data_IF_286074205121
#
_entry.id   IF_286074205121
#
_cell.length_a   1.000
_cell.length_b   1.000
_cell.length_c   1.000
_cell.angle_alpha   90.00
_cell.angle_beta   90.00
_cell.angle_gamma   90.00
#
_symmetry.space_group_name_H-M   'P 1'
#
loop_
_entity.id
_entity.type
_entity.pdbx_description
1 polymer ?
#
# COMPACT_ATOMS: atom_id res chain seq x y z
N UNK A 1 2.96 4.93 -14.43
CA UNK A 1 3.08 4.14 -13.53
C UNK A 1 1.34 3.57 -12.65
N UNK A 2 1.15 2.25 -13.13
CA UNK A 2 0.04 1.94 -11.96
C UNK A 2 -0.20 2.01 -10.33
N UNK A 3 -1.56 2.64 -10.04
CA UNK A 3 -1.61 2.53 -8.57
C UNK A 3 -2.10 1.51 -7.97
N UNK A 4 -1.53 1.52 -6.53
CA UNK A 4 -1.87 0.21 -5.54
C UNK A 4 -3.21 0.05 -5.87
N UNK A 5 -3.11 -1.15 -5.54
CA UNK A 5 -4.60 -2.12 -5.91
C UNK A 5 -5.62 -2.19 -7.36
N UNK A 6 -4.70 -1.52 -8.33
CA UNK A 6 -5.05 -2.12 -9.63
C UNK A 6 -4.28 -2.45 -10.65
N UNK A 7 -2.93 -3.37 -10.06
CA UNK A 7 -2.24 -3.72 -10.77
C UNK A 7 -1.11 -5.11 -10.06
N UNK A 8 -2.20 -5.27 -9.09
CA UNK A 8 -1.60 -6.67 -8.27
C UNK A 8 -0.23 -6.61 -7.35
N UNK A 9 0.51 -7.70 -7.46
CA UNK A 9 2.15 -7.42 -7.84
C UNK A 9 3.06 -7.66 -8.88
N UNK A 10 1.87 -7.08 -10.14
CA UNK A 10 2.85 -6.91 -11.59
C UNK A 10 3.39 -7.68 -12.34
N UNK A 11 3.60 -9.02 -11.84
CA UNK A 11 4.39 -10.28 -12.54
C UNK A 11 2.99 -10.72 -13.28
N UNK A 12 1.53 -10.38 -12.95
CA UNK A 12 0.32 -11.00 -13.39
C UNK A 12 0.44 -10.66 -14.51
N UNK A 13 0.31 -9.18 -14.89
CA UNK A 13 0.53 -8.75 -16.26
C UNK A 13 1.56 -9.01 -17.10
N UNK A 14 2.52 -9.40 -16.31
CA UNK A 14 4.04 -9.80 -17.22
C UNK A 14 3.77 -11.12 -18.46
N UNK A 15 2.50 -11.59 -18.15
CA UNK A 15 2.00 -12.59 -18.79
C UNK A 15 1.51 -11.92 -19.88
N UNK A 16 0.84 -10.85 -20.08
CA UNK A 16 0.02 -10.49 -21.20
C UNK A 16 1.13 -9.21 -22.12
N UNK A 17 1.94 -8.74 -21.50
CA UNK A 17 3.03 -7.83 -22.33
C UNK A 17 4.33 -7.61 -21.05
N UNK A 18 5.21 -6.71 -21.87
CA UNK A 18 6.67 -6.67 -21.26
C UNK A 18 6.34 -5.38 -20.51
N UNK A 19 6.21 -5.88 -19.30
CA UNK A 19 6.00 -4.34 -18.10
C UNK A 19 7.15 -3.76 -17.67
N UNK A 20 8.12 -4.02 -18.28
CA UNK A 20 9.32 -3.03 -18.31
C UNK A 20 9.00 -1.78 -18.95
N UNK A 21 7.68 -1.32 -20.06
CA UNK A 21 7.94 -0.18 -20.76
C UNK A 21 6.94 0.69 -19.75
N UNK A 22 6.77 0.08 -18.31
CA UNK A 22 6.46 1.26 -16.89
C UNK A 22 7.63 1.87 -16.09
N UNK A 23 7.38 3.23 -15.95
CA UNK A 23 8.59 3.14 -15.47
C UNK A 23 8.49 2.74 -13.72
N UNK A 24 7.81 2.81 -13.26
CA UNK A 24 7.30 2.11 -12.11
C UNK A 24 6.20 2.17 -11.47
N UNK A 25 5.63 1.45 -10.60
CA UNK A 25 4.50 0.71 -10.08
C UNK A 25 4.43 0.66 -8.39
N UNK A 26 2.93 1.20 -7.53
CA UNK A 26 2.75 0.69 -6.61
C UNK A 26 2.01 -0.67 -6.75
N UNK A 27 2.68 -1.89 -5.96
CA UNK A 27 2.05 -3.25 -5.86
C UNK A 27 1.19 -3.04 -4.28
N UNK A 28 0.38 -4.12 -4.96
CA UNK A 28 -0.68 -4.62 -3.43
C UNK A 28 -0.34 -4.07 -2.26
N UNK A 29 -1.13 -3.63 -1.72
CA UNK A 29 -1.03 -2.98 -0.44
C UNK A 29 -0.79 -4.42 0.80
N UNK A 30 0.33 -4.41 1.59
CA UNK A 30 1.13 -5.36 2.09
C UNK A 30 0.95 -4.47 3.87
N UNK A 31 0.28 -5.65 4.38
CA UNK A 31 -0.16 -5.79 6.23
C UNK A 31 1.09 -6.66 7.03
N UNK A 32 1.33 -6.36 7.80
CA UNK A 32 2.29 -7.34 8.78
C UNK A 32 1.87 -8.80 8.58
N UNK A 33 0.51 -8.86 8.79
CA UNK A 33 -0.12 -10.38 8.79
C UNK A 33 -0.75 -11.14 7.35
N UNK A 34 -1.10 -11.55 7.08
CA UNK A 34 -1.86 -12.14 5.73
C UNK A 34 -3.79 -11.68 6.38
N UNK A 35 -3.97 -11.22 5.33
CA UNK A 35 -5.38 -10.83 5.11
C UNK A 35 -6.00 -11.26 3.88
N UNK A 36 -7.39 -12.17 4.24
CA UNK A 36 -8.20 -12.82 3.10
C UNK A 36 -9.14 -12.05 2.96
N UNK A 37 -9.13 -10.78 2.78
CA UNK A 37 -10.33 -9.61 3.16
C UNK A 37 -11.54 -9.65 2.93
N UNK A 38 -12.41 -9.03 2.66
CA UNK A 38 -13.79 -9.19 2.78
C UNK A 38 -14.64 -10.45 2.42
N UNK A 39 -15.62 -11.33 2.62
CA UNK A 39 -16.51 -11.94 2.33
C UNK A 39 -17.17 -12.07 0.77
N UNK A 40 -17.24 -13.00 -0.04
CA UNK A 40 -18.21 -12.96 -0.85
C UNK A 40 -19.24 -12.64 -0.84
N UNK A 41 -20.17 -11.66 -1.92
CA UNK A 41 -19.67 -10.91 -3.42
C UNK A 41 -18.82 -9.54 -2.29
N UNK A 42 -18.08 -9.78 -3.16
CA UNK A 42 -17.31 -8.19 -3.08
C UNK A 42 -16.51 -7.13 -4.50
N UNK A 43 -17.37 -7.76 -5.44
CA UNK A 43 -17.22 -7.33 -6.60
C UNK A 43 -18.50 -7.39 -7.23
N UNK A 44 -18.79 -5.95 -7.95
CA UNK A 44 -20.01 -5.73 -8.57
C UNK A 44 -19.75 -4.95 -9.75
N UNK A 45 -20.64 -5.20 -11.19
CA UNK A 45 -20.10 -4.44 -12.03
C UNK A 45 -21.44 -3.33 -11.90
N UNK A 46 -20.94 -1.90 -12.67
CA UNK A 46 -21.79 -0.77 -12.52
C UNK A 46 -21.75 -0.44 -14.11
N UNK A 47 -22.11 0.96 -14.39
CA UNK A 47 -22.51 1.12 -15.99
C UNK A 47 -21.04 1.62 -16.14
N UNK A 48 -20.14 2.29 -15.70
CA UNK A 48 -18.92 2.58 -16.33
C UNK A 48 -17.63 1.85 -15.03
N UNK A 49 -17.96 0.81 -14.78
CA UNK A 49 -16.22 0.12 -13.80
C UNK A 49 -17.17 -0.87 -13.22
N UNK A 50 -16.34 -0.57 -12.30
CA UNK A 50 -16.57 -1.75 -11.15
C UNK A 50 -16.80 -1.45 -9.60
N UNK A 51 -17.45 -1.82 -9.03
CA UNK A 51 -17.70 -1.29 -7.62
C UNK A 51 -17.03 -2.37 -6.75
N UNK A 52 -15.68 -2.20 -5.93
CA UNK A 52 -15.37 -3.39 -5.10
C UNK A 52 -15.20 -3.32 -3.54
N UNK A 53 -14.97 -4.09 -2.80
CA UNK A 53 -14.86 -3.99 -1.06
C UNK A 53 -14.19 -5.27 -1.22
N UNK A 54 -12.81 -5.33 -1.17
CA UNK A 54 -11.92 -6.43 -1.57
C UNK A 54 -11.26 -6.85 0.05
N UNK A 55 -10.77 -5.35 0.43
CA UNK A 55 -10.91 -5.62 2.44
C UNK A 55 -9.23 -5.79 2.29
N UNK A 56 -8.62 -5.48 1.59
CA UNK A 56 -7.15 -5.02 1.99
C UNK A 56 -6.34 -6.66 1.35
N UNK A 57 -7.13 -7.85 1.17
CA UNK A 57 -6.32 -9.29 0.83
C UNK A 57 -5.06 -9.04 0.25
N UNK A 58 -4.60 -9.60 1.07
CA UNK A 58 -2.45 -9.67 0.82
C UNK A 58 -2.51 -11.09 1.68
N UNK A 59 -1.11 -11.58 1.29
CA UNK A 59 -0.63 -12.63 1.87
C UNK A 59 0.40 -12.20 2.77
N UNK A 60 0.36 -11.00 3.68
CA UNK A 60 1.27 -10.51 4.38
C UNK A 60 3.12 -10.25 4.31
N UNK A 61 3.68 -9.34 4.85
CA UNK A 61 4.92 -9.12 4.67
C UNK A 61 6.11 -9.93 4.68
N UNK A 62 6.04 -10.77 5.14
CA UNK A 62 6.63 -12.26 4.97
C UNK A 62 6.71 -12.60 3.78
N UNK A 63 5.43 -13.11 3.12
CA UNK A 63 5.43 -13.50 2.14
C UNK A 63 5.63 -12.63 0.53
N UNK A 64 5.08 -11.61 0.99
CA UNK A 64 5.39 -10.90 -0.06
C UNK A 64 6.81 -10.57 -0.21
N UNK A 65 8.03 -10.28 1.07
CA UNK A 65 9.02 -10.42 0.85
C UNK A 65 9.87 -11.60 0.26
N UNK A 66 9.42 -12.56 0.06
CA UNK A 66 10.03 -14.74 0.36
C UNK A 66 9.54 -15.08 -1.11
N UNK A 67 8.09 -14.71 -1.50
CA UNK A 67 7.63 -15.24 -2.77
C UNK A 67 7.37 -13.57 -3.88
N UNK A 68 6.65 -13.02 -3.39
CA UNK A 68 5.73 -11.98 -4.98
C UNK A 68 6.99 -10.96 -5.20
N UNK A 69 8.02 -10.49 -4.69
CA UNK A 69 8.92 -9.74 -4.79
C UNK A 69 10.02 -10.47 -5.68
N UNK A 70 10.30 -12.00 -5.53
CA UNK A 70 11.21 -12.45 -6.06
C UNK A 70 10.43 -12.90 -7.57
N UNK A 71 9.39 -13.26 -7.73
CA UNK A 71 8.51 -13.33 -9.03
C UNK A 71 8.56 -12.07 -9.59
N UNK A 72 8.00 -11.32 -9.24
CA UNK A 72 8.20 -9.96 -10.02
C UNK A 72 9.54 -9.38 -10.38
N UNK A 73 10.66 -9.85 -9.74
CA UNK A 73 12.32 -9.67 -10.47
C UNK A 73 12.60 -10.32 -11.04
N UNK A 74 11.94 -11.25 -11.66
CA UNK A 74 12.35 -12.16 -12.92
C UNK A 74 11.47 -11.73 -14.28
N UNK A 75 10.55 -10.50 -13.71
CA UNK A 75 10.29 -9.90 -14.95
C UNK A 75 10.08 -8.48 -15.11
N UNK A 76 10.65 -7.88 -13.84
CA UNK A 76 10.55 -6.23 -13.62
C UNK A 76 11.87 -5.72 -13.33
N UNK A 77 12.75 -4.56 -14.43
CA UNK A 77 14.40 -4.51 -13.57
C UNK A 77 14.30 -3.18 -13.42
N UNK A 78 13.37 -2.42 -12.47
CA UNK A 78 12.64 -1.26 -12.47
C UNK A 78 12.53 -1.18 -10.77
N UNK A 79 13.08 -0.29 -10.12
CA UNK A 79 12.23 0.12 -8.75
C UNK A 79 11.26 -0.13 -8.43
N UNK A 80 10.01 -0.71 -7.74
CA UNK A 80 8.70 -0.49 -7.28
C UNK A 80 8.37 0.28 -6.44
N UNK A 81 7.33 0.82 -5.65
CA UNK A 81 7.00 1.64 -4.88
C UNK A 81 6.03 0.58 -3.96
N UNK A 82 6.43 0.31 -2.97
CA UNK A 82 5.69 -0.53 -1.83
C UNK A 82 4.32 0.17 -1.30
N UNK A 83 3.25 -0.35 -1.18
CA UNK A 83 1.54 -0.21 -0.43
C UNK A 83 2.25 -0.65 0.97
N UNK A 84 2.30 0.07 2.11
CA UNK A 84 2.09 -0.24 3.05
C UNK A 84 0.91 0.10 4.40
N UNK A 85 -0.03 -1.15 4.02
CA UNK A 85 -0.85 -0.40 5.02
C UNK A 85 -1.07 -1.07 6.82
N UNK A 86 -1.90 -0.81 7.31
CA UNK A 86 -1.54 -1.46 9.43
C UNK A 86 -2.90 -0.86 9.66
N UNK A 87 -3.01 -1.30 11.22
CA UNK A 87 -3.75 -1.48 11.71
C UNK A 87 -3.43 -0.82 13.24
N UNK A 88 -2.35 -0.66 13.70
CA UNK A 88 -0.96 0.43 14.31
C UNK A 88 -0.14 1.02 13.86
N UNK A 89 0.53 2.42 14.70
CA UNK A 89 2.03 2.42 14.37
C UNK A 89 3.22 1.79 14.74
N UNK A 90 2.89 0.49 15.20
CA UNK A 90 3.72 -0.24 14.76
C UNK A 90 3.95 -1.04 13.43
N UNK A 91 2.51 -1.77 13.38
CA UNK A 91 2.64 -2.55 11.92
C UNK A 91 2.67 -1.80 10.78
N UNK A 92 2.30 -0.43 10.88
CA UNK A 92 3.30 0.61 9.65
C UNK A 92 4.86 0.28 9.87
N UNK A 93 5.29 1.17 10.93
CA UNK A 93 6.52 1.05 11.37
C UNK A 93 7.36 0.08 10.50
N UNK A 94 6.60 -1.06 10.96
CA UNK A 94 7.93 -3.06 11.08
C UNK A 94 7.57 -3.17 9.21
N UNK A 95 6.37 -2.99 9.00
CA UNK A 95 6.36 -3.80 7.25
C UNK A 95 6.93 -1.64 7.19
N UNK A 96 7.27 -1.25 7.34
CA UNK A 96 7.62 0.00 5.90
C UNK A 96 9.21 -0.70 6.44
N UNK A 97 9.72 -0.85 7.47
CA UNK A 97 10.87 -1.01 7.66
C UNK A 97 11.36 -2.00 6.95
N UNK A 98 11.12 -2.98 7.34
CA UNK A 98 11.22 -4.79 6.22
C UNK A 98 11.38 -4.45 4.35
N UNK A 99 10.28 -3.94 4.43
CA UNK A 99 10.23 -3.46 2.90
C UNK A 99 11.46 -2.34 2.48
N UNK A 100 11.38 -1.50 3.38
CA UNK A 100 12.69 -0.79 2.58
C UNK A 100 14.06 -1.24 2.59
N UNK A 101 13.85 -2.60 3.45
CA UNK A 101 15.00 -3.07 3.36
C UNK A 101 15.32 -4.19 2.01
N UNK A 102 14.22 -4.42 1.28
CA UNK A 102 14.32 -4.98 0.26
C UNK A 102 14.88 -3.95 -1.34
N UNK A 103 16.29 -4.49 -1.59
CA UNK A 103 16.40 -3.76 -2.91
C UNK A 103 15.77 -3.45 -4.07
N UNK A 104 14.55 -4.36 -4.10
CA UNK A 104 13.66 -3.52 -5.38
C UNK A 104 12.72 -3.07 -5.35
N UNK A 105 12.65 -2.45 -3.97
CA UNK A 105 11.53 -1.36 -3.17
C UNK A 105 12.52 0.14 -3.28
N UNK A 106 11.87 0.86 -3.96
CA UNK A 106 12.35 2.18 -4.48
C UNK A 106 11.86 3.21 -3.55
N UNK A 107 10.86 3.22 -3.18
CA UNK A 107 9.71 4.01 -2.70
C UNK A 107 8.83 3.25 -1.49
N UNK A 108 8.71 3.96 -0.24
CA UNK A 108 7.25 3.28 0.41
C UNK A 108 6.35 4.46 0.65
N UNK A 109 4.86 3.84 -0.02
CA UNK A 109 3.96 4.55 -0.15
C UNK A 109 3.01 3.91 1.55
N UNK A 110 2.61 4.74 1.91
CA UNK A 110 2.02 4.88 3.01
C UNK A 110 0.66 4.92 3.11
N UNK A 111 0.06 4.16 3.10
CA UNK A 111 -1.60 3.66 2.95
C UNK A 111 -2.11 4.44 4.14
N UNK A 112 -3.16 5.47 3.90
CA UNK A 112 -3.54 5.60 5.20
C UNK A 112 -5.17 5.96 5.10
N UNK A 113 -5.56 6.00 3.51
CA UNK A 113 -6.51 5.58 2.92
C UNK A 113 -7.61 4.85 3.39
N UNK A 114 -7.14 3.73 4.10
CA UNK A 114 -8.11 2.41 4.25
C UNK A 114 -9.15 2.49 5.22
N UNK A 115 -10.60 2.58 5.07
CA UNK A 115 -11.66 2.50 6.23
C UNK A 115 -12.43 1.48 6.88
N UNK A 116 -10.82 0.37 6.86
CA UNK A 116 -11.36 -0.79 7.06
C UNK A 116 -10.71 -1.12 8.65
N UNK A 117 -11.18 0.01 9.72
CA UNK A 117 -10.80 0.16 11.31
C UNK A 117 -12.41 -0.16 11.98
N UNK A 118 -12.84 -1.61 11.75
CA UNK A 118 -13.78 -2.01 12.66
C UNK A 118 -13.67 -2.32 13.87
N UNK A 119 -12.45 -2.14 14.81
CA UNK A 119 -12.06 -2.28 15.63
C UNK A 119 -11.55 -1.24 16.64
N UNK A 120 -12.38 -0.22 17.18
CA UNK A 120 -12.52 0.54 17.65
C UNK A 120 -11.26 1.93 17.15
N UNK A 121 -10.32 1.85 15.99
CA UNK A 121 -9.67 2.64 15.90
C UNK A 121 -10.14 4.12 14.75
N UNK A 122 -9.29 4.93 15.25
CA UNK A 122 -9.03 6.27 14.46
C UNK A 122 -8.89 5.78 12.76
N UNK A 123 -9.61 5.98 11.87
CA UNK A 123 -9.17 5.90 10.39
C UNK A 123 -8.34 6.58 10.32
N UNK A 124 -7.28 6.24 10.02
CA UNK A 124 -5.81 7.44 10.06
C UNK A 124 -6.08 8.65 9.57
N UNK A 125 -6.70 7.76 8.39
CA UNK A 125 -6.08 9.51 7.09
C UNK A 125 -7.71 9.94 7.02
N UNK A 126 -8.27 10.16 8.20
CA UNK A 126 -9.81 11.33 8.69
C UNK A 126 -8.96 12.22 9.23
N UNK A 127 -7.80 12.08 10.36
CA UNK A 127 -7.47 13.19 11.38
C UNK A 127 -6.20 13.28 10.56
N UNK A 128 -6.00 14.77 10.63
CA UNK A 128 -4.54 15.10 10.66
C UNK A 128 -3.08 14.62 11.58
N UNK A 129 -3.23 14.48 12.55
CA UNK A 129 -2.54 13.81 14.18
C UNK A 129 -2.43 12.54 14.06
N UNK A 130 -3.45 12.04 13.95
CA UNK A 130 -3.30 10.58 13.55
C UNK A 130 -2.80 10.48 11.95
N UNK A 131 -2.68 10.63 11.01
CA UNK A 131 -1.74 10.93 9.53
C UNK A 131 -0.46 11.56 10.04
N UNK A 132 -0.18 12.34 10.46
CA UNK A 132 0.86 12.90 10.87
C UNK A 132 1.43 11.80 11.94
N UNK A 133 1.32 11.37 13.01
CA UNK A 133 1.71 9.94 13.73
C UNK A 133 1.89 8.71 13.16
N UNK A 134 1.17 8.22 11.83
CA UNK A 134 1.91 7.04 11.08
C UNK A 134 2.53 7.98 10.50
N UNK A 135 2.85 8.68 9.52
CA UNK A 135 3.97 9.09 8.74
C UNK A 135 5.49 9.67 9.88
N UNK A 136 5.37 9.88 10.84
CA UNK A 136 6.30 10.09 12.06
C UNK A 136 6.91 8.02 12.41
N UNK A 137 5.74 7.86 12.80
CA UNK A 137 6.56 6.30 13.23
C UNK A 137 7.60 5.76 11.75
N UNK A 138 6.69 5.94 10.64
CA UNK A 138 7.29 5.15 8.92
C UNK A 138 8.78 5.63 9.37
N UNK A 139 8.95 7.30 9.43
CA UNK A 139 9.69 8.15 9.19
C UNK A 139 10.87 7.74 10.05
N UNK A 140 10.34 7.45 11.27
CA UNK A 140 11.40 7.00 12.39
C UNK A 140 12.26 5.74 11.94
N UNK A 141 11.61 4.82 10.85
CA UNK A 141 12.46 3.72 10.75
C UNK A 141 13.01 3.49 9.31
N UNK A 142 12.32 4.11 8.56
CA UNK A 142 12.73 4.31 6.84
C UNK A 142 13.53 5.69 6.58
N UNK A 143 14.87 5.28 6.59
CA UNK A 143 15.57 6.81 6.68
C UNK A 143 16.33 6.90 5.28
N UNK A 144 16.93 5.96 4.47
CA UNK A 144 16.98 5.56 2.76
C UNK A 144 16.27 5.70 2.16
N UNK A 145 15.31 5.68 1.94
CA UNK A 145 14.08 5.82 1.07
C UNK A 145 13.11 6.97 0.88
N UNK A 146 12.83 7.69 -0.02
CA UNK A 146 11.42 8.17 0.06
C UNK A 146 10.36 7.46 0.76
N UNK A 147 9.64 8.44 1.38
CA UNK A 147 7.96 7.83 2.33
C UNK A 147 7.37 8.82 1.02
N UNK A 148 6.16 8.16 0.62
CA UNK A 148 4.63 8.85 0.08
C UNK A 148 3.80 8.08 0.78
N UNK A 149 2.77 9.23 1.04
CA UNK A 149 1.72 9.54 1.72
C UNK A 149 0.56 9.48 0.78
N UNK A 150 -0.12 8.14 1.09
CA UNK A 150 -1.47 7.81 -0.07
C UNK A 150 -2.75 8.45 0.89
N UNK A 151 -3.23 9.89 0.92
CA UNK A 151 -4.61 10.33 1.17
C UNK A 151 -5.41 9.53 0.69
N UNK A 152 -6.82 9.90 1.75
CA UNK A 152 -7.84 9.57 1.25
C UNK A 152 -8.94 11.01 0.96
N UNK A 153 -10.04 11.32 -0.51
CA UNK A 153 -10.39 12.03 -0.63
C UNK A 153 -11.20 12.13 0.10
N UNK A 154 -11.89 11.12 0.89
CA UNK A 154 -13.15 11.21 1.91
C UNK A 154 -12.86 11.77 2.86
N UNK A 155 -12.27 12.89 3.09
CA UNK A 155 -12.21 14.28 4.08
C UNK A 155 -13.09 15.48 4.02
N UNK A 156 -12.73 16.43 5.10
CA UNK A 156 -13.75 17.94 4.89
C UNK A 156 -12.44 18.66 4.51
N UNK A 157 -11.74 18.36 4.78
CA UNK A 157 -10.30 19.12 4.50
C UNK A 157 -8.63 18.48 4.08
N UNK A 158 -8.36 17.81 2.41
CA UNK A 158 -7.12 17.30 2.71
C UNK A 158 -6.27 17.99 2.82
N UNK A 159 -6.43 18.84 2.74
CA UNK A 159 -5.26 20.07 2.78
C UNK A 159 -4.77 20.34 4.01
N UNK A 160 -5.14 20.23 4.94
CA UNK A 160 -4.95 20.15 6.40
C UNK A 160 -3.94 18.85 6.57
N UNK A 161 -4.88 17.72 6.14
CA UNK A 161 -4.07 16.60 6.21
C UNK A 161 -3.18 16.24 5.41
N UNK A 162 -2.57 17.05 4.47
CA UNK A 162 -1.80 17.16 3.70
C UNK A 162 -0.36 17.67 4.53
N UNK A 163 -0.75 18.86 5.18
CA UNK A 163 0.13 19.47 5.89
C UNK A 163 0.62 18.62 7.06
N UNK A 164 -0.09 18.48 7.51
CA UNK A 164 0.15 17.14 9.10
C UNK A 164 1.39 16.41 8.18
N UNK A 165 0.80 15.96 7.28
CA UNK A 165 1.88 14.55 7.29
C UNK A 165 3.19 15.19 6.57
N UNK A 166 3.31 16.70 5.97
CA UNK A 166 4.75 17.11 5.44
C UNK A 166 5.74 17.08 6.70
#
# INVERSE_FOLDING_TARGET
MAASGTYGYGYEFAELYDINVLGTFSFKGTTLNPRYGNPLPRIAECREGLINSIGLQNPGVEKVISEELPKLAACFDKKVMANVGGFSLEEYAEVSRRLAECDQVGWIEVNVSCPNVHDGGIAFGTDPDAAASVVKAVKAVVTDKPVIVKLSPNVTDIVAIAKACE
#
